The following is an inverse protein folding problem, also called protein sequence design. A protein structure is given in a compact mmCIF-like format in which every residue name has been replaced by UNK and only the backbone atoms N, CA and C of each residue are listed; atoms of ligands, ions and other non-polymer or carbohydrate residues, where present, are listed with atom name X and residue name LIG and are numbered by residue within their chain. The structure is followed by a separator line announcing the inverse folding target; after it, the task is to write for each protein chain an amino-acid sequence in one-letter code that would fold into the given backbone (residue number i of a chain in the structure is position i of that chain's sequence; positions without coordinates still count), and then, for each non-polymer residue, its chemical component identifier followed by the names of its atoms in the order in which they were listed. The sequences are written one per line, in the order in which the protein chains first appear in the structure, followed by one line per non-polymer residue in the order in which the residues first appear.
data_IF_662198070314
#
_entry.id   IF_662198070314
#
_cell.length_a   1.000
_cell.length_b   1.000
_cell.length_c   1.000
_cell.angle_alpha   90.00
_cell.angle_beta   90.00
_cell.angle_gamma   90.00
#
_symmetry.space_group_name_H-M   'P 1'
#
loop_
_entity.id
_entity.type
_entity.pdbx_description
1 polymer ?
#
# COMPACT_ATOMS: atom_id res chain seq x y z
N UNK A 1 4.61 -23.79 0.40
CA UNK A 1 3.61 -22.45 0.29
C UNK A 1 2.06 -23.02 0.25
N UNK A 2 2.31 -24.36 -1.21
CA UNK A 2 1.66 -25.26 -1.60
C UNK A 2 0.20 -25.30 -0.76
N UNK A 3 0.33 -25.62 0.91
CA UNK A 3 -0.53 -26.30 1.72
C UNK A 3 -1.33 -25.41 2.68
N UNK A 4 -0.83 -23.84 2.50
CA UNK A 4 -1.65 -23.43 3.18
C UNK A 4 -2.68 -22.88 2.34
N UNK A 5 -2.84 -22.97 1.30
CA UNK A 5 -4.30 -22.50 0.33
C UNK A 5 -5.14 -23.93 0.51
N UNK A 6 -4.49 -25.00 0.67
CA UNK A 6 -5.50 -26.04 0.98
C UNK A 6 -6.21 -26.52 2.21
N UNK A 7 -6.21 -25.53 3.27
CA UNK A 7 -6.62 -25.72 4.47
C UNK A 7 -7.64 -24.20 4.74
N UNK A 8 -7.92 -23.29 3.96
CA UNK A 8 -8.63 -22.71 3.64
C UNK A 8 -9.91 -23.44 2.69
N UNK A 9 -9.69 -23.56 1.74
CA UNK A 9 -10.56 -24.40 1.12
C UNK A 9 -11.59 -26.08 1.73
N UNK A 10 -10.45 -26.24 2.20
CA UNK A 10 -11.58 -27.29 3.30
C UNK A 10 -12.67 -26.96 4.52
N UNK A 11 -12.09 -25.97 4.86
CA UNK A 11 -12.77 -25.21 6.29
C UNK A 11 -14.58 -24.86 5.31
N UNK A 12 -14.34 -24.28 4.25
CA UNK A 12 -15.41 -23.80 3.50
C UNK A 12 -16.17 -24.87 3.27
N UNK A 13 -15.95 -25.81 2.78
CA UNK A 13 -16.74 -26.96 2.48
C UNK A 13 -17.60 -28.12 3.33
N UNK A 14 -17.10 -28.16 4.17
CA UNK A 14 -17.40 -29.52 5.59
C UNK A 14 -18.86 -28.83 6.77
N UNK A 15 -18.75 -27.16 6.43
CA UNK A 15 -19.96 -26.27 7.28
C UNK A 15 -21.22 -26.21 6.44
N UNK A 16 -22.03 -26.66 5.12
CA UNK A 16 -23.11 -27.46 4.42
C UNK A 16 -23.35 -28.76 4.64
N UNK A 17 -24.21 -28.96 6.25
CA UNK A 17 -25.22 -29.54 6.06
C UNK A 17 -25.71 -29.75 7.07
N UNK A 18 -27.28 -29.42 7.20
CA UNK A 18 -28.41 -29.79 8.44
C UNK A 18 -28.53 -28.76 9.76
N UNK A 19 -28.86 -27.94 9.80
CA UNK A 19 -29.68 -27.64 10.92
C UNK A 19 -31.53 -27.48 10.65
N UNK A 20 -32.22 -28.90 11.23
CA UNK A 20 -33.55 -28.51 11.66
C UNK A 20 -34.02 -27.59 12.38
N UNK A 21 -35.11 -27.13 12.25
CA UNK A 21 -35.94 -25.57 13.12
C UNK A 21 -36.20 -26.31 14.49
N UNK A 22 -35.50 -25.61 15.56
CA UNK A 22 -36.44 -26.09 16.68
C UNK A 22 -36.18 -24.22 17.42
N UNK A 23 -37.75 -24.45 17.89
CA UNK A 23 -38.27 -23.43 18.65
C UNK A 23 -37.07 -23.22 19.93
N UNK A 24 -35.48 -22.63 19.95
CA UNK A 24 -35.28 -22.00 20.98
C UNK A 24 -35.08 -20.85 21.11
N UNK A 25 -35.11 -19.98 22.30
CA UNK A 25 -35.63 -18.65 22.26
C UNK A 25 -34.25 -17.50 22.25
N UNK A 26 -33.01 -18.62 21.80
CA UNK A 26 -31.11 -17.88 21.51
C UNK A 26 -31.35 -17.49 20.47
N UNK A 27 -32.17 -17.89 19.17
CA UNK A 27 -31.96 -17.70 17.94
C UNK A 27 -32.48 -15.92 17.78
N UNK A 28 -32.64 -15.11 18.92
CA UNK A 28 -32.74 -13.92 18.59
C UNK A 28 -31.22 -13.18 19.20
N UNK A 29 -30.45 -13.74 19.60
CA UNK A 29 -29.47 -13.27 20.75
C UNK A 29 -28.28 -13.60 19.77
N UNK A 30 -28.46 -14.44 18.50
CA UNK A 30 -27.59 -15.15 17.89
C UNK A 30 -27.75 -14.42 16.59
N UNK A 31 -28.61 -13.67 16.28
CA UNK A 31 -28.83 -13.02 14.97
C UNK A 31 -27.75 -11.88 14.85
N UNK A 32 -26.63 -12.23 14.06
CA UNK A 32 -25.77 -11.44 13.76
C UNK A 32 -26.04 -10.44 12.42
N UNK A 33 -27.27 -9.65 12.75
CA UNK A 33 -27.65 -8.58 11.62
C UNK A 33 -26.74 -7.88 11.05
N UNK A 34 -25.30 -7.57 11.36
CA UNK A 34 -24.26 -7.07 11.02
C UNK A 34 -23.37 -8.13 10.11
N UNK A 35 -23.31 -8.26 8.97
CA UNK A 35 -22.49 -8.23 7.99
C UNK A 35 -20.64 -7.79 9.02
N UNK A 36 -20.48 -9.18 9.86
CA UNK A 36 -18.76 -9.00 10.56
C UNK A 36 -17.89 -8.53 9.42
N UNK A 37 -17.77 -7.58 9.19
CA UNK A 37 -16.29 -7.30 8.22
C UNK A 37 -15.31 -7.89 8.11
N UNK A 38 -14.39 -7.68 7.41
CA UNK A 38 -13.24 -8.34 7.56
C UNK A 38 -12.30 -7.94 8.32
N UNK A 39 -12.62 -8.12 9.96
CA UNK A 39 -12.49 -7.53 11.51
C UNK A 39 -11.43 -8.70 11.78
N UNK A 40 -11.62 -10.25 11.36
CA UNK A 40 -10.56 -11.22 11.27
C UNK A 40 -8.83 -10.63 10.86
N UNK A 41 -9.40 -10.04 9.61
CA UNK A 41 -7.82 -10.22 8.50
C UNK A 41 -7.12 -8.72 9.70
N UNK A 42 -7.88 -7.40 10.37
CA UNK A 42 -7.36 -7.04 11.21
C UNK A 42 -7.06 -7.29 12.64
N UNK A 43 -7.32 -8.51 13.07
CA UNK A 43 -7.30 -9.14 14.41
C UNK A 43 -5.34 -10.56 13.96
N UNK A 44 -4.97 -10.16 12.72
CA UNK A 44 -4.00 -11.19 12.63
C UNK A 44 -2.98 -9.64 12.05
N UNK A 45 -3.25 -8.46 11.91
CA UNK A 45 -2.24 -7.58 11.85
C UNK A 45 -2.24 -7.13 12.91
N UNK A 46 -0.39 -6.92 13.50
CA UNK A 46 -0.23 -6.64 14.95
C UNK A 46 -1.05 -5.09 14.75
N UNK A 47 -1.94 -4.88 16.41
CA UNK A 47 -2.38 -3.12 16.60
C UNK A 47 -1.31 -2.25 16.08
N UNK A 48 0.02 -2.74 16.40
CA UNK A 48 0.93 -1.74 15.95
C UNK A 48 0.98 -0.84 14.83
N UNK A 49 0.62 -1.90 13.87
CA UNK A 49 0.78 -1.58 12.56
C UNK A 49 -0.47 -0.73 11.88
N UNK A 50 -1.40 -0.92 12.08
CA UNK A 50 -2.47 -0.08 12.11
C UNK A 50 -2.21 1.18 12.56
N UNK A 51 -2.17 0.98 14.17
CA UNK A 51 -1.77 2.39 14.77
C UNK A 51 -1.44 3.74 13.98
N UNK A 52 0.11 2.97 13.59
CA UNK A 52 1.62 3.75 12.91
C UNK A 52 1.01 3.97 11.44
N UNK A 53 0.66 3.22 11.09
CA UNK A 53 -0.48 3.66 9.19
C UNK A 53 -1.69 4.86 9.47
N UNK A 54 -2.61 4.57 10.20
CA UNK A 54 -3.48 5.65 10.40
C UNK A 54 -2.62 7.10 10.95
N UNK A 55 -1.70 7.00 12.01
CA UNK A 55 -0.78 8.34 13.05
C UNK A 55 0.18 8.67 11.49
N UNK A 56 0.54 8.00 10.40
CA UNK A 56 1.49 8.30 9.56
C UNK A 56 0.25 9.27 8.20
N UNK A 57 -0.84 8.30 8.02
CA UNK A 57 -2.24 8.84 7.77
C UNK A 57 -2.83 10.26 7.73
N UNK A 58 -2.56 10.68 9.06
CA UNK A 58 -2.67 11.83 10.01
C UNK A 58 -1.58 12.71 9.74
N UNK A 59 -0.79 12.27 9.53
CA UNK A 59 0.22 13.22 9.89
C UNK A 59 0.33 13.49 8.18
N UNK A 60 0.08 12.99 7.00
CA UNK A 60 0.28 13.29 5.45
C UNK A 60 -1.33 14.32 4.99
N UNK A 61 -2.30 13.83 6.30
CA UNK A 61 -3.28 14.91 5.90
C UNK A 61 -3.36 15.95 6.91
N UNK A 62 -2.54 16.40 7.92
CA UNK A 62 -2.47 17.21 8.93
C UNK A 62 -1.71 18.94 7.72
N UNK A 63 -2.42 20.27 8.36
CA UNK A 63 -1.45 21.42 8.07
C UNK A 63 -0.22 21.39 7.40
N UNK A 64 0.48 20.57 8.81
CA UNK A 64 2.20 20.29 8.79
C UNK A 64 2.98 20.17 7.51
N UNK A 65 2.33 18.70 7.19
CA UNK A 65 2.85 18.18 6.36
C UNK A 65 2.20 18.64 4.90
N UNK A 66 1.30 19.31 4.70
CA UNK A 66 0.90 20.68 4.11
C UNK A 66 1.64 21.98 3.54
N UNK A 67 1.90 22.17 4.73
CA UNK A 67 3.18 23.35 4.97
C UNK A 67 4.73 22.90 4.77
N UNK A 68 5.08 21.41 5.25
CA UNK A 68 6.25 20.91 4.44
C UNK A 68 6.61 20.64 3.02
N UNK A 69 5.89 20.25 2.31
CA UNK A 69 5.12 20.35 0.75
C UNK A 69 4.96 21.62 0.41
N UNK A 70 4.32 22.12 0.41
CA UNK A 70 4.65 23.86 -0.17
C UNK A 70 5.70 24.60 0.18
N UNK A 71 6.40 24.51 1.48
CA UNK A 71 7.84 25.02 1.68
C UNK A 71 9.07 24.60 0.80
N UNK A 72 9.09 22.40 0.81
CA UNK A 72 10.35 22.32 0.32
C UNK A 72 10.13 21.68 -1.61
N UNK A 73 8.67 21.67 -1.42
CA UNK A 73 8.09 21.17 -2.68
C UNK A 73 7.93 19.23 -2.53
N UNK A 74 7.04 18.86 -3.66
CA UNK A 74 6.78 17.35 -3.64
C UNK A 74 7.78 16.17 -3.22
N UNK A 75 9.01 16.17 -3.93
CA UNK A 75 10.11 15.25 -3.69
C UNK A 75 10.71 15.22 -2.26
N UNK A 76 10.81 16.55 -1.59
CA UNK A 76 11.08 16.87 -0.44
C UNK A 76 9.91 16.47 0.59
N UNK A 77 8.91 16.55 0.36
CA UNK A 77 7.67 16.10 0.72
C UNK A 77 7.70 14.45 1.18
N UNK A 78 8.50 13.82 0.49
CA UNK A 78 8.84 12.38 0.40
C UNK A 78 9.44 11.93 1.42
N UNK A 79 10.42 12.85 1.46
CA UNK A 79 11.62 12.59 2.72
C UNK A 79 10.84 12.85 3.86
N UNK A 80 9.58 13.74 4.16
CA UNK A 80 8.95 14.15 5.49
C UNK A 80 7.99 12.57 5.84
N UNK A 81 7.39 11.64 4.81
CA UNK A 81 6.91 10.63 4.93
C UNK A 81 7.64 9.47 5.45
N UNK A 82 8.73 9.89 4.82
CA UNK A 82 9.75 8.21 5.48
C UNK A 82 10.25 8.79 6.58
N UNK A 83 11.09 9.50 6.83
CA UNK A 83 11.18 10.46 8.17
C UNK A 83 10.12 10.05 9.19
N UNK A 84 9.25 10.50 9.00
CA UNK A 84 8.37 10.06 9.89
C UNK A 84 7.23 8.63 10.30
N UNK A 85 7.41 8.17 9.18
CA UNK A 85 7.17 6.54 9.41
C UNK A 85 8.43 6.27 10.36
N UNK A 86 9.46 6.24 10.23
CA UNK A 86 10.78 5.51 10.71
C UNK A 86 10.85 6.36 12.47
N UNK A 87 10.18 7.64 12.42
CA UNK A 87 10.05 7.69 14.09
C UNK A 87 8.75 6.95 14.54
N UNK A 88 7.76 6.78 13.77
CA UNK A 88 6.36 6.15 14.46
C UNK A 88 6.88 4.58 14.24
N UNK A 89 8.00 3.97 13.91
CA UNK A 89 7.98 2.70 13.54
C UNK A 89 9.38 1.73 14.42
N UNK A 90 9.83 3.16 15.08
CA UNK A 90 11.29 3.25 16.29
C UNK A 90 12.44 2.65 15.33
N UNK A 91 12.58 3.75 14.07
CA UNK A 91 13.20 3.03 12.86
C UNK A 91 13.43 1.37 12.36
N UNK A 92 12.28 1.05 13.00
CA UNK A 92 11.93 -0.43 11.87
C UNK A 92 11.90 -0.52 10.50
N UNK A 93 12.87 -0.34 9.37
CA UNK A 93 12.61 0.35 8.22
C UNK A 93 11.95 -1.14 7.23
N UNK A 94 11.75 -2.36 7.32
CA UNK A 94 11.02 -2.55 6.49
C UNK A 94 9.10 -2.27 6.85
N UNK A 95 8.97 -2.13 8.03
CA UNK A 95 7.64 -1.94 8.88
C UNK A 95 7.20 -0.30 8.72
N UNK A 96 8.40 0.94 8.53
CA UNK A 96 8.38 2.15 7.85
C UNK A 96 7.78 2.54 6.68
N UNK A 97 8.90 1.31 5.72
CA UNK A 97 8.85 1.29 4.06
C UNK A 97 7.00 0.50 3.55
N UNK A 98 6.86 -0.11 4.29
CA UNK A 98 5.28 -0.97 4.46
C UNK A 98 4.14 0.45 4.51
N UNK A 99 4.01 0.58 5.83
CA UNK A 99 3.44 2.20 6.40
C UNK A 99 3.39 3.35 5.21
N UNK A 100 4.65 3.63 4.58
CA UNK A 100 4.69 4.35 3.88
C UNK A 100 3.86 4.34 2.33
N UNK A 101 4.37 3.12 1.98
CA UNK A 101 3.03 2.52 0.60
C UNK A 101 1.67 2.97 1.32
N UNK A 102 1.24 2.11 2.15
CA UNK A 102 -0.56 2.34 2.29
C UNK A 102 -1.17 3.73 2.94
N UNK A 103 0.16 4.52 3.34
CA UNK A 103 -0.14 6.02 3.45
C UNK A 103 0.02 6.48 2.36
N UNK A 104 0.56 6.26 1.32
CA UNK A 104 0.62 7.00 0.01
C UNK A 104 -0.62 6.42 -1.39
N UNK A 105 -1.41 5.78 -0.70
CA UNK A 105 -2.68 5.11 -1.82
C UNK A 105 -3.57 6.17 -1.94
N UNK A 106 -4.05 6.50 -3.04
CA UNK A 106 -4.68 7.69 -3.64
C UNK A 106 -5.98 6.76 -3.86
N UNK A 107 -6.66 5.73 -4.17
CA UNK A 107 -7.38 4.64 -4.59
C UNK A 107 -8.06 4.12 -2.60
N UNK A 108 -9.65 4.38 -3.06
CA UNK A 108 -10.58 4.29 -1.73
C UNK A 108 -10.73 2.54 -1.54
N UNK A 109 -11.26 2.28 -2.60
CA UNK A 109 -11.37 0.71 -2.93
C UNK A 109 -10.23 -0.06 -4.18
N UNK A 110 -10.11 -1.12 -3.87
CA UNK A 110 -9.51 -2.23 -5.03
C UNK A 110 -10.25 -3.59 -5.48
N UNK A 111 -10.54 -3.39 -6.67
CA UNK A 111 -11.18 -4.38 -7.40
C UNK A 111 -10.40 -5.79 -7.65
N UNK A 112 -10.49 -6.96 -7.00
CA UNK A 112 -10.05 -8.26 -7.30
C UNK A 112 -10.75 -8.86 -8.52
N UNK A 113 -10.10 -8.34 -9.58
CA UNK A 113 -11.26 -9.26 -10.66
C UNK A 113 -10.65 -10.63 -11.30
N UNK A 114 -11.56 -11.26 -11.19
CA UNK A 114 -11.50 -13.21 -11.10
C UNK A 114 -12.27 -13.12 -12.20
N UNK A 115 -12.38 -14.14 -13.52
CA UNK A 115 -12.63 -14.08 -14.56
C UNK A 115 -14.60 -14.49 -14.35
N UNK A 116 -14.72 -14.81 -13.51
CA UNK A 116 -15.89 -15.08 -12.89
C UNK A 116 -16.93 -14.21 -11.46
N UNK A 117 -15.90 -13.46 -11.29
CA UNK A 117 -16.69 -12.35 -9.74
C UNK A 117 -15.62 -11.49 -9.68
N UNK A 118 -16.25 -10.15 -9.80
CA UNK A 118 -15.33 -8.47 -9.14
C UNK A 118 -15.66 -8.53 -7.88
N UNK A 119 -14.77 -8.33 -6.67
CA UNK A 119 -15.17 -8.34 -5.39
C UNK A 119 -14.16 -7.20 -5.37
N UNK A 120 -14.60 -6.06 -4.31
CA UNK A 120 -13.82 -4.59 -4.08
C UNK A 120 -13.56 -4.99 -2.61
N UNK A 121 -12.65 -4.47 -2.52
CA UNK A 121 -12.02 -4.38 -0.95
C UNK A 121 -11.69 -3.00 -0.46
N UNK A 122 -11.83 -2.48 1.07
CA UNK A 122 -11.77 -1.22 1.04
C UNK A 122 -10.29 -1.02 1.48
N UNK A 123 -9.63 -0.47 0.91
CA UNK A 123 -7.65 0.25 1.67
C UNK A 123 -7.47 0.89 2.30
N UNK A 124 -8.59 1.60 3.08
CA UNK A 124 -8.57 2.47 4.08
C UNK A 124 -9.41 2.25 5.00
N UNK A 125 -9.83 3.03 6.43
CA UNK A 125 -10.44 2.80 7.32
C UNK A 125 -10.60 4.27 7.55
N UNK A 126 -10.02 5.85 6.87
CA UNK A 126 -10.33 6.52 6.66
C UNK A 126 -11.91 6.97 6.35
N UNK A 127 -12.35 7.62 7.01
CA UNK A 127 -13.85 8.88 6.75
C UNK A 127 -13.75 9.13 4.60
N UNK A 128 -14.24 9.60 4.12
CA UNK A 128 -14.14 9.84 2.73
C UNK A 128 -13.59 11.12 2.47
N UNK A 129 -14.04 12.35 3.57
CA UNK A 129 -13.40 13.55 4.07
C UNK A 129 -11.94 13.45 4.39
N UNK A 130 -11.88 12.72 5.27
CA UNK A 130 -10.44 12.29 5.58
C UNK A 130 -9.44 11.96 4.30
N UNK A 131 -9.96 10.94 3.83
CA UNK A 131 -9.02 10.12 2.54
C UNK A 131 -8.80 11.15 1.73
N UNK A 132 -9.57 11.78 0.97
CA UNK A 132 -9.45 12.65 -0.40
C UNK A 132 -8.52 14.17 0.62
N UNK A 133 -8.89 14.51 1.97
CA UNK A 133 -7.93 15.60 2.44
C UNK A 133 -6.34 15.26 2.20
N UNK A 134 -6.25 13.96 2.93
CA UNK A 134 -4.61 13.10 2.24
C UNK A 134 -4.38 12.80 1.32
N UNK A 135 -5.29 12.75 0.03
CA UNK A 135 -5.04 12.43 -0.91
C UNK A 135 -4.71 13.83 -2.18
N UNK A 136 -5.35 15.15 -1.66
CA UNK A 136 -4.75 16.09 -2.13
C UNK A 136 -3.47 16.84 -1.54
N UNK A 137 -3.04 16.44 -0.13
CA UNK A 137 -2.04 16.70 0.12
C UNK A 137 -0.80 15.76 -0.39
N UNK A 138 -1.06 14.81 -0.71
CA UNK A 138 0.33 13.97 -1.02
C UNK A 138 0.84 14.69 -2.36
N UNK A 139 2.04 14.52 -2.04
CA UNK A 139 3.37 14.83 -3.35
C UNK A 139 2.49 14.36 -4.71
N UNK A 140 2.44 15.52 -6.00
CA UNK A 140 2.07 15.37 -7.08
C UNK A 140 3.28 15.68 -8.24
N UNK A 141 3.83 16.27 -8.06
CA UNK A 141 4.51 16.60 -9.16
C UNK A 141 6.31 16.00 -8.71
N UNK A 142 6.44 14.58 -8.78
CA UNK A 142 7.72 13.86 -8.34
C UNK A 142 8.99 14.02 -9.01
N UNK A 143 8.26 14.41 -10.92
CA UNK A 143 9.31 14.50 -12.16
C UNK A 143 9.14 15.76 -12.63
N UNK A 144 10.41 16.28 -13.36
CA UNK A 144 9.84 17.29 -14.46
C UNK A 144 9.11 17.16 -15.66
N UNK A 145 8.34 15.81 -15.76
CA UNK A 145 7.91 15.51 -16.70
C UNK A 145 6.53 14.81 -16.16
N UNK A 146 6.03 15.05 -14.64
CA UNK A 146 4.80 15.20 -13.84
C UNK A 146 3.58 16.05 -14.46
N UNK A 147 2.30 15.57 -14.89
CA UNK A 147 0.97 16.40 -15.45
C UNK A 147 1.03 17.66 -14.36
N UNK A 148 1.37 18.54 -14.76
CA UNK A 148 1.01 19.50 -14.43
C UNK A 148 -0.38 20.18 -13.73
N UNK A 149 -1.06 19.47 -13.51
CA UNK A 149 -2.69 19.30 -13.50
C UNK A 149 -2.40 18.77 -11.80
N UNK A 150 -3.76 18.86 -11.35
CA UNK A 150 -4.05 18.59 -9.51
C UNK A 150 -3.71 17.12 -9.25
N UNK A 151 -4.08 16.09 -10.29
CA UNK A 151 -3.92 14.43 -10.45
C UNK A 151 -2.48 14.51 -10.20
N UNK A 152 -1.93 14.85 -11.01
CA UNK A 152 -0.34 14.36 -11.04
C UNK A 152 0.37 12.86 -10.70
N UNK A 153 1.28 12.75 -10.12
CA UNK A 153 2.21 10.94 -10.34
C UNK A 153 2.02 10.92 -8.80
N UNK A 154 0.82 11.18 -7.86
CA UNK A 154 0.25 10.67 -6.71
C UNK A 154 0.83 8.94 -6.38
N UNK A 155 -0.49 8.26 -7.63
CA UNK A 155 0.22 6.86 -7.80
C UNK A 155 1.43 6.40 -7.86
N UNK A 156 2.37 7.10 -8.18
CA UNK A 156 3.52 6.83 -8.01
C UNK A 156 4.02 6.53 -6.95
N UNK A 157 3.54 7.41 -5.97
CA UNK A 157 4.41 7.03 -4.56
C UNK A 157 4.22 5.53 -3.83
N UNK A 158 3.22 5.01 -4.61
CA UNK A 158 2.76 3.92 -3.66
C UNK A 158 3.71 2.89 -4.80
N UNK A 159 3.88 2.99 -5.87
CA UNK A 159 4.77 1.94 -6.82
C UNK A 159 6.47 2.22 -6.19
N UNK A 160 6.24 3.59 -5.48
CA UNK A 160 7.93 3.84 -5.00
C UNK A 160 8.42 3.25 -3.86
N UNK A 161 7.38 3.55 -2.87
CA UNK A 161 7.35 2.83 -1.46
C UNK A 161 7.45 1.34 -1.45
N UNK A 162 6.36 0.97 -2.45
CA UNK A 162 6.43 -0.49 -2.53
C UNK A 162 7.50 -1.22 -2.79
N UNK A 163 8.31 -1.01 -3.83
CA UNK A 163 9.14 -1.46 -4.38
C UNK A 163 10.25 -1.33 -3.81
N UNK A 164 10.10 0.02 -2.67
CA UNK A 164 11.40 -0.08 -1.97
C UNK A 164 11.44 -0.73 -0.61
N UNK A 165 9.59 -1.28 0.14
CA UNK A 165 9.77 -2.06 0.99
C UNK A 165 10.22 -3.94 0.83
N UNK A 166 9.61 -3.96 -0.80
CA UNK A 166 9.80 -5.54 -1.43
C UNK A 166 11.33 -5.41 -1.83
N UNK A 167 12.17 -4.86 -1.75
CA UNK A 167 13.74 -4.50 -2.68
C UNK A 167 14.41 -4.65 -1.28
N UNK A 168 13.78 -3.94 0.00
CA UNK A 168 13.68 -4.02 1.35
C UNK A 168 14.50 -5.54 1.82
N UNK A 169 12.90 -6.27 1.63
CA UNK A 169 12.56 -7.20 2.64
C UNK A 169 13.06 -8.71 2.24
N UNK A 170 13.49 -8.57 0.25
CA UNK A 170 14.21 -9.68 -0.26
C UNK A 170 15.56 -9.10 -0.08
N UNK A 171 16.00 -8.04 0.00
CA UNK A 171 17.69 -7.90 -0.13
C UNK A 171 18.44 -7.99 -1.56
N UNK A 172 17.45 -7.24 -2.79
CA UNK A 172 17.16 -7.66 -4.16
C UNK A 172 17.17 -6.44 -4.66
N UNK A 173 17.97 -5.83 -5.34
CA UNK A 173 17.72 -5.00 -6.54
C UNK A 173 16.78 -5.15 -7.48
N UNK A 174 16.92 -6.99 -7.91
CA UNK A 174 16.09 -6.83 -9.37
C UNK A 174 14.53 -6.68 -9.21
N UNK A 175 14.09 -6.09 -10.49
CA UNK A 175 12.43 -6.10 -10.29
C UNK A 175 12.02 -7.16 -11.44
N UNK A 176 13.13 -8.02 -11.80
CA UNK A 176 12.73 -9.19 -13.07
C UNK A 176 11.43 -9.97 -12.69
N UNK A 177 12.11 -10.44 -11.83
CA UNK A 177 10.94 -11.90 -11.35
C UNK A 177 10.26 -12.14 -9.96
N UNK A 178 10.20 -11.65 -8.64
CA UNK A 178 9.63 -11.07 -7.71
C UNK A 178 8.66 -9.77 -7.48
N UNK A 179 9.38 -8.73 -7.92
CA UNK A 179 8.73 -7.60 -7.91
C UNK A 179 7.66 -6.65 -8.65
N UNK A 180 8.10 -7.25 -10.09
CA UNK A 180 7.25 -7.00 -11.39
C UNK A 180 6.26 -8.20 -10.58
N UNK A 181 6.46 -9.06 -10.85
CA UNK A 181 5.03 -10.31 -10.07
C UNK A 181 4.40 -9.78 -8.96
N UNK A 182 4.75 -9.17 -8.15
CA UNK A 182 4.35 -8.32 -6.82
C UNK A 182 3.22 -7.16 -7.37
N UNK A 183 3.64 -6.72 -8.03
CA UNK A 183 3.38 -5.10 -8.62
C UNK A 183 2.06 -5.67 -10.15
N UNK A 184 2.49 -6.47 -10.82
CA UNK A 184 1.80 -7.29 -11.49
C UNK A 184 0.08 -7.94 -10.93
N UNK A 185 0.70 -8.61 -9.78
CA UNK A 185 -0.28 -9.01 -9.25
C UNK A 185 -1.19 -8.23 -7.84
N UNK A 186 -0.54 -7.36 -7.84
CA UNK A 186 -1.22 -6.32 -6.84
C UNK A 186 -2.37 -5.65 -8.04
N UNK A 187 -1.61 -4.35 -9.27
CA UNK A 187 -2.20 -4.03 -10.42
C UNK A 187 -3.44 -4.68 -10.83
N UNK A 188 -3.26 -6.13 -11.18
CA UNK A 188 -4.24 -7.18 -11.40
C UNK A 188 -5.00 -7.87 -10.59
N UNK A 189 -5.00 -7.34 -9.64
CA UNK A 189 -6.01 -7.28 -8.20
C UNK A 189 -6.39 -6.05 -7.69
N UNK A 190 -6.18 -4.81 -8.29
CA UNK A 190 -6.05 -3.42 -7.74
C UNK A 190 -7.22 -2.72 -8.68
N UNK A 191 -6.64 -2.64 -10.12
CA UNK A 191 -6.43 -2.03 -11.18
C UNK A 191 -7.54 -2.27 -12.24
N UNK A 192 -8.72 -1.32 -12.30
CA UNK A 192 -9.71 -2.06 -13.61
C UNK A 192 -9.41 -1.41 -15.11
N UNK A 193 -8.45 -0.56 -14.75
CA UNK A 193 -8.35 0.09 -16.19
C UNK A 193 -6.76 1.16 -16.35
N UNK A 194 -5.65 0.03 -15.42
CA UNK A 194 -4.64 0.21 -15.92
C UNK A 194 -4.00 0.34 -17.10
N UNK A 195 -3.34 1.64 -17.76
CA UNK A 195 -2.72 1.65 -18.79
C UNK A 195 -1.46 1.46 -18.91
N UNK A 196 -0.45 1.20 -19.51
CA UNK A 196 0.89 1.29 -19.17
C UNK A 196 1.43 2.57 -19.21
N UNK A 197 2.39 3.06 -18.04
CA UNK A 197 2.70 4.33 -18.03
C UNK A 197 3.88 4.13 -17.27
N UNK A 198 4.85 4.25 -18.35
CA UNK A 198 6.54 4.59 -18.39
C UNK A 198 7.18 5.04 -16.72
N UNK A 199 6.75 6.16 -16.09
CA UNK A 199 6.34 6.55 -15.19
C UNK A 199 6.23 5.57 -13.49
N UNK A 200 5.35 4.80 -13.73
CA UNK A 200 5.28 3.44 -13.01
C UNK A 200 6.42 2.79 -13.01
N UNK A 201 7.39 2.52 -14.07
CA UNK A 201 8.53 1.75 -13.90
C UNK A 201 9.26 2.61 -13.53
N UNK A 202 9.68 3.79 -13.71
CA UNK A 202 10.83 4.54 -13.16
C UNK A 202 10.79 4.89 -11.85
N UNK A 203 9.40 5.05 -11.22
CA UNK A 203 9.09 4.72 -9.86
C UNK A 203 9.43 3.76 -9.35
N UNK A 204 9.43 2.44 -9.72
CA UNK A 204 9.45 1.23 -9.18
C UNK A 204 11.06 0.70 -8.99
N UNK A 205 11.39 1.19 -10.29
CA UNK A 205 12.64 1.24 -10.11
C UNK A 205 13.70 1.99 -9.35
N UNK A 206 13.12 3.00 -8.90
CA UNK A 206 13.76 4.29 -7.82
C UNK A 206 13.42 3.77 -6.57
N UNK A 207 12.55 2.77 -6.50
CA UNK A 207 11.90 2.58 -4.72
C UNK A 207 12.59 1.61 -4.90
N UNK A 208 13.28 0.70 -5.90
CA UNK A 208 14.00 -0.55 -5.95
C UNK A 208 15.51 0.06 -5.31
N UNK A 209 16.18 0.54 -5.99
CA UNK A 209 17.03 1.20 -5.54
C UNK A 209 17.40 1.93 -3.98
N UNK A 210 16.31 2.88 -3.65
CA UNK A 210 16.50 3.02 -2.47
C UNK A 210 16.43 1.91 -1.55
N UNK A 211 15.22 1.54 -1.59
CA UNK A 211 15.23 0.13 -0.55
C UNK A 211 16.40 -0.99 -0.45
N UNK A 212 17.15 -1.08 -1.44
CA UNK A 212 18.27 -1.61 -1.35
C UNK A 212 19.01 -0.37 -0.76
N UNK A 213 19.54 0.41 -1.15
CA UNK A 213 20.41 1.57 -0.23
C UNK A 213 20.24 1.42 1.31
N UNK A 214 18.85 1.55 1.90
CA UNK A 214 18.51 1.29 3.04
C UNK A 214 18.95 -0.10 3.51
N UNK A 215 19.66 -0.67 3.39
CA UNK A 215 20.35 -1.94 3.78
C UNK A 215 21.63 -1.63 3.94
N UNK A 216 22.30 -1.04 3.75
CA UNK A 216 23.89 -0.46 3.86
C UNK A 216 23.56 0.61 4.86
N UNK A 217 22.54 1.87 4.67
CA UNK A 217 22.10 2.87 5.35
C UNK A 217 20.81 2.94 5.71
N UNK A 218 20.50 2.95 6.48
CA UNK A 218 18.86 3.67 7.14
C UNK A 218 18.26 4.78 7.34
N UNK A 219 19.69 5.95 6.97
CA UNK A 219 19.27 7.21 6.72
C UNK A 219 19.71 8.18 5.40
N UNK A 220 19.24 7.41 4.48
CA UNK A 220 19.40 7.12 3.02
C UNK A 220 17.50 7.95 2.58
N UNK A 221 17.99 8.95 2.17
CA UNK A 221 16.46 9.75 2.09
C UNK A 221 15.66 9.16 0.85
N UNK A 222 14.50 9.35 0.49
CA UNK A 222 13.85 8.98 -0.80
C UNK A 222 13.91 10.24 -1.95
N UNK A 223 14.27 11.52 -1.49
CA UNK A 223 14.73 12.31 -2.42
C UNK A 223 15.95 12.42 -3.41
N UNK A 224 16.90 11.62 -2.69
CA UNK A 224 18.43 11.68 -3.05
C UNK A 224 17.94 9.81 -4.48
N UNK A 225 16.69 9.88 -4.54
CA UNK A 225 16.43 8.33 -5.93
C UNK A 225 15.83 9.06 -6.69
N UNK A 226 15.25 9.75 -6.31
CA UNK A 226 14.21 10.54 -7.84
C UNK A 226 15.04 11.54 -8.75
N UNK A 227 15.48 10.82 -9.67
CA UNK A 227 16.16 11.47 -10.75
C UNK A 227 15.80 11.12 -11.98
N UNK A 228 16.57 11.20 -12.71
CA UNK A 228 16.31 11.12 -14.37
C UNK A 228 15.88 9.27 -14.41
N UNK A 229 15.76 8.76 -15.83
CA UNK A 229 15.17 7.46 -16.65
C UNK A 229 15.63 6.34 -15.79
N UNK A 230 15.60 5.28 -15.07
CA UNK A 230 15.98 4.23 -14.58
C UNK A 230 16.54 3.73 -15.61
N UNK A 231 17.80 3.25 -15.16
CA UNK A 231 18.91 2.95 -16.13
C UNK A 231 18.65 1.09 -15.71
N UNK A 232 17.68 0.33 -16.08
CA UNK A 232 17.92 -1.14 -15.99
C UNK A 232 19.00 -1.55 -16.50
N UNK A 233 19.81 -1.81 -16.04
CA UNK A 233 21.27 -2.53 -16.23
C UNK A 233 20.87 -3.79 -16.71
N UNK A 234 20.57 -4.27 -17.80
CA UNK A 234 20.63 -5.37 -19.37
C UNK A 234 21.57 -6.20 -18.33
N UNK A 235 21.35 -7.37 -17.15
CA UNK A 235 22.40 -8.24 -16.91
C UNK A 235 22.03 -9.00 -17.60
N UNK A 236 23.14 -8.89 -18.91
CA UNK A 236 23.35 -10.06 -19.73
C UNK A 236 23.77 -11.61 -18.99
#
# INVERSE_FOLDING_TARGET
MKYLLYFVIIFVLSSSHLYTQSKDSLGKYLKFEDAGGFDFLLTYFPSFYLQNSIELKKFVRSKIFKKIRLTYGDVKAMDAVFIRSMALTKNNTAISLLISTLACFDHQLVGLKNPVLSIFFPLTSESEVEFYKRVENLPAHIYDDSPRGKIGDRDKLQHFFGSAFISFVFESRDPVDRTARFIELFEDAVIIDGAYDERDLRANCQGSEFGFALLKNNHRLPSEFIKGPCHTDKFD
#
